data_IF_673250747076
#
_entry.id   IF_673250747076
#
_cell.length_a   1.000
_cell.length_b   1.000
_cell.length_c   1.000
_cell.angle_alpha   90.00
_cell.angle_beta   90.00
_cell.angle_gamma   90.00
#
_symmetry.space_group_name_H-M   'P 1'
#
loop_
_entity.id
_entity.type
_entity.pdbx_description
1 polymer ?
#
# COMPACT_ATOMS: atom_id res chain seq x y z
N UNK A 1 -2.09 -21.31 -7.05
CA UNK A 1 -2.81 -20.11 -6.71
C UNK A 1 -2.00 -19.39 -5.89
N UNK A 2 -1.93 -17.94 -5.77
CA UNK A 2 -1.03 -17.10 -4.44
C UNK A 2 -2.09 -17.17 -3.41
N UNK A 3 -1.27 -17.28 -2.39
CA UNK A 3 -2.26 -17.25 -1.33
C UNK A 3 -1.88 -16.06 -0.14
N UNK A 4 -2.96 -15.88 0.66
CA UNK A 4 -2.05 -14.99 1.58
C UNK A 4 -1.42 -15.11 2.46
N UNK A 5 -0.48 -15.93 2.39
CA UNK A 5 0.28 -16.60 3.13
C UNK A 5 1.22 -15.76 3.11
N UNK A 6 1.77 -15.57 1.93
CA UNK A 6 2.98 -14.66 0.90
C UNK A 6 2.77 -13.01 1.16
N UNK A 7 1.81 -12.71 1.79
CA UNK A 7 1.35 -11.51 2.36
C UNK A 7 2.27 -11.56 3.96
N UNK A 8 2.99 -10.48 4.19
CA UNK A 8 3.52 -9.72 5.31
C UNK A 8 2.88 -8.18 5.74
N UNK A 9 2.60 -8.55 6.76
CA UNK A 9 1.74 -7.19 7.41
C UNK A 9 3.20 -6.22 7.68
N UNK A 10 2.86 -5.22 7.15
CA UNK A 10 3.59 -3.26 6.93
C UNK A 10 4.94 -3.66 5.93
N UNK A 11 4.14 -4.29 5.13
CA UNK A 11 4.99 -4.80 3.87
C UNK A 11 4.70 -3.95 2.65
N UNK A 12 5.24 -3.38 1.88
CA UNK A 12 4.85 -2.90 0.29
C UNK A 12 4.57 -3.62 -0.64
N UNK A 13 3.58 -3.38 -1.05
CA UNK A 13 3.19 -4.03 -2.42
C UNK A 13 2.43 -3.12 -3.25
N UNK A 14 2.51 -3.84 -4.25
CA UNK A 14 2.19 -3.06 -5.58
C UNK A 14 1.09 -3.70 -5.88
N UNK A 15 0.27 -3.08 -6.27
CA UNK A 15 -1.29 -2.50 -6.47
C UNK A 15 -1.31 -2.81 -7.92
N UNK A 16 -1.61 -3.87 -9.04
CA UNK A 16 -1.61 -3.65 -10.24
C UNK A 16 -3.19 -2.99 -10.99
N UNK A 17 -4.36 -3.07 -9.97
CA UNK A 17 -5.93 -2.46 -10.47
C UNK A 17 -5.41 -1.08 -10.08
N UNK A 18 -4.99 -0.63 -8.98
CA UNK A 18 -4.77 0.79 -8.84
C UNK A 18 -3.84 1.72 -9.34
N UNK A 19 -2.93 1.01 -9.99
CA UNK A 19 -1.38 1.15 -10.38
C UNK A 19 -0.52 1.97 -9.89
N UNK A 20 -0.67 1.27 -8.12
CA UNK A 20 0.29 2.30 -6.88
C UNK A 20 0.93 1.36 -5.90
N UNK A 21 1.68 1.63 -5.13
CA UNK A 21 1.91 1.20 -4.23
C UNK A 21 1.28 1.11 -2.96
N UNK A 22 0.80 -0.10 -2.31
CA UNK A 22 0.01 0.13 -0.79
C UNK A 22 0.79 -0.89 0.11
N UNK A 23 0.79 -0.18 1.44
CA UNK A 23 1.42 -1.07 2.76
C UNK A 23 0.15 -2.08 2.83
N UNK A 24 0.15 -3.55 3.19
CA UNK A 24 -0.39 -4.25 3.63
C UNK A 24 -0.74 -4.20 4.91
N UNK A 25 -1.97 -4.01 5.76
CA UNK A 25 -2.31 -3.77 7.50
C UNK A 25 -2.80 -4.75 8.08
N UNK A 26 -3.33 -6.27 6.76
CA UNK A 26 -3.81 -7.53 7.35
C UNK A 26 -4.27 -8.45 6.72
N UNK A 27 -4.94 -9.80 7.02
CA UNK A 27 -5.30 -10.51 6.39
C UNK A 27 -6.65 -10.50 6.22
N UNK A 28 -7.48 -10.29 5.19
CA UNK A 28 -8.91 -10.18 5.20
C UNK A 28 -9.44 -11.48 5.58
N UNK A 29 -9.35 -12.29 3.96
CA UNK A 29 -9.37 -14.02 4.12
C UNK A 29 -8.39 -14.70 3.54
N UNK A 30 -8.72 -15.90 2.85
CA UNK A 30 -8.11 -16.36 2.03
C UNK A 30 -7.46 -16.29 0.35
N UNK A 31 -8.03 -14.95 0.07
CA UNK A 31 -7.78 -14.56 -1.23
C UNK A 31 -7.79 -12.77 -1.32
N UNK A 32 -7.85 -12.23 0.00
CA UNK A 32 -7.96 -10.71 -0.04
C UNK A 32 -7.44 -10.09 1.31
N UNK A 33 -6.23 -8.84 1.27
CA UNK A 33 -5.59 -8.23 2.69
C UNK A 33 -6.10 -7.15 2.23
N UNK A 34 -6.29 -6.04 3.25
CA UNK A 34 -6.31 -4.99 3.94
C UNK A 34 -5.30 -4.31 3.41
N UNK A 35 -5.25 -3.68 2.60
CA UNK A 35 -4.05 -2.20 2.12
C UNK A 35 -4.47 -0.64 2.53
N UNK A 36 -3.47 -0.09 2.91
CA UNK A 36 -3.46 1.42 3.01
C UNK A 36 -2.35 1.81 1.81
N UNK A 37 -2.75 3.30 1.50
CA UNK A 37 -1.58 4.45 1.43
C UNK A 37 -2.06 5.40 2.43
N UNK A 38 -0.61 5.65 2.78
CA UNK A 38 -0.61 6.71 3.73
C UNK A 38 -1.25 6.66 4.44
N UNK A 39 -1.99 8.10 4.66
CA UNK A 39 -3.38 8.33 5.66
C UNK A 39 -4.94 7.92 5.24
N UNK A 40 -4.89 7.02 4.28
CA UNK A 40 -5.91 6.93 3.54
C UNK A 40 -6.55 5.66 3.96
N UNK A 41 -8.35 5.32 4.13
CA UNK A 41 -8.84 4.52 4.75
C UNK A 41 -8.48 3.43 3.47
N UNK A 42 -8.14 1.80 4.44
CA UNK A 42 -7.92 0.61 4.18
C UNK A 42 -8.90 0.03 2.99
N UNK A 43 -7.92 -0.54 1.97
CA UNK A 43 -9.18 -0.98 0.84
C UNK A 43 -8.82 -2.55 0.86
N UNK A 44 -10.05 -3.38 0.71
CA UNK A 44 -9.73 -5.22 0.29
C UNK A 44 -9.45 -5.23 -0.79
N UNK A 45 -7.65 -5.92 -0.85
CA UNK A 45 -7.71 -5.84 -2.14
C UNK A 45 -7.24 -7.33 -2.31
N UNK A 46 -7.38 -7.96 -3.71
CA UNK A 46 -7.57 -9.87 -3.85
C UNK A 46 -5.60 -9.46 -4.10
N UNK A 47 -4.77 -10.33 -3.10
CA UNK A 47 -3.66 -11.26 -3.57
C UNK A 47 -3.02 -11.02 -4.67
N UNK A 48 -4.00 -12.28 -6.18
CA UNK A 48 -3.63 -11.87 -7.08
C UNK A 48 -3.07 -10.57 -8.13
N UNK A 49 -3.85 -9.54 -7.86
CA UNK A 49 -3.66 -8.38 -7.71
C UNK A 49 -2.42 -7.56 -7.11
N UNK A 50 -1.64 -8.53 -6.12
CA UNK A 50 -0.29 -7.73 -4.97
C UNK A 50 0.91 -8.54 -5.85
N UNK A 51 1.65 -8.02 -6.00
CA UNK A 51 2.84 -8.14 -6.33
C UNK A 51 4.31 -7.15 -4.68
N UNK A 52 5.10 -7.84 -4.70
CA UNK A 52 5.95 -6.83 -4.15
C UNK A 52 6.40 -5.71 -4.56
N UNK A 53 6.61 -4.76 -4.07
CA UNK A 53 6.95 -3.49 -4.53
C UNK A 53 8.57 -3.36 -5.44
N UNK A 54 9.11 -2.80 -5.95
CA UNK A 54 10.25 -2.90 -6.42
C UNK A 54 11.40 -1.83 -5.49
N UNK A 55 12.73 -1.76 -5.41
CA UNK A 55 13.16 -0.79 -4.75
C UNK A 55 12.57 0.39 -5.02
N UNK A 56 12.59 0.67 -6.64
CA UNK A 56 12.50 1.88 -6.59
C UNK A 56 11.10 2.66 -6.07
N UNK A 57 10.12 1.69 -6.95
CA UNK A 57 8.59 1.73 -6.21
C UNK A 57 8.13 1.77 -4.54
N UNK A 58 9.44 1.35 -3.68
CA UNK A 58 9.15 1.53 -2.51
C UNK A 58 9.76 3.31 -2.15
N UNK A 59 10.95 3.62 -2.87
CA UNK A 59 11.73 5.12 -2.60
C UNK A 59 10.82 5.78 -2.89
N UNK A 60 9.84 5.69 -4.22
CA UNK A 60 8.68 6.55 -4.33
C UNK A 60 7.99 6.68 -3.33
N UNK A 61 7.25 5.44 -2.93
CA UNK A 61 6.07 5.69 -2.07
C UNK A 61 6.94 6.57 -0.81
N UNK A 62 8.14 6.13 -0.01
CA UNK A 62 8.87 6.44 1.24
C UNK A 62 8.67 8.15 0.66
N UNK A 63 9.31 8.77 -0.23
CA UNK A 63 9.22 10.15 -0.71
C UNK A 63 7.96 10.60 -0.81
N UNK A 64 7.25 10.66 -1.25
CA UNK A 64 6.00 10.84 -1.15
C UNK A 64 5.30 10.78 0.08
N UNK A 65 5.44 9.96 1.00
CA UNK A 65 5.37 10.04 2.68
C UNK A 65 5.72 10.90 2.99
N UNK A 66 7.07 11.43 2.75
CA UNK A 66 7.93 12.90 3.27
C UNK A 66 7.28 13.76 3.12
N UNK A 67 6.96 13.74 1.38
CA UNK A 67 6.39 15.18 0.77
C UNK A 67 5.33 15.57 1.88
N UNK A 68 4.22 14.40 2.26
CA UNK A 68 3.02 14.95 3.17
C UNK A 68 3.16 15.27 4.29
N UNK A 69 4.23 14.73 4.97
CA UNK A 69 4.24 14.74 6.41
C UNK A 69 5.14 16.77 6.32
N UNK A 70 5.12 16.72 5.15
CA UNK A 70 6.22 18.14 5.37
C UNK A 70 5.22 19.42 4.62
N UNK A 71 4.30 19.35 4.45
CA UNK A 71 2.79 19.82 3.70
C UNK A 71 2.24 20.68 4.90
N UNK A 72 2.86 21.82 6.04
CA UNK A 72 2.34 22.40 6.51
C UNK A 72 0.59 22.72 6.35
N UNK A 73 -0.20 22.70 7.38
CA UNK A 73 -1.49 22.49 7.65
C UNK A 73 -2.04 24.20 7.17
N UNK A 74 -1.77 24.43 5.96
CA UNK A 74 -1.90 26.50 6.52
C UNK A 74 -1.87 26.73 4.91
N UNK A 75 -2.52 26.32 3.94
CA UNK A 75 -3.13 27.05 3.21
C UNK A 75 -4.88 26.56 2.65
N UNK A 76 -5.67 27.23 3.90
CA UNK A 76 -7.26 26.88 3.47
C UNK A 76 -7.07 28.80 3.67
N UNK A 77 -7.11 29.16 2.98
CA UNK A 77 -7.14 30.86 2.32
C UNK A 77 -9.13 31.15 2.62
#
# INVERSE_FOLDING_TARGET
MKQTKEIRNGSLYFNSVLGRVERAIGKLNSARVWTTRHENAATAVRVKNLRKATSNEVDDYIDESKMLKQVPARLTV
#
